data_IF_988814920692
#
_entry.id   IF_988814920692
#
_cell.length_a   1.000
_cell.length_b   1.000
_cell.length_c   1.000
_cell.angle_alpha   90.00
_cell.angle_beta   90.00
_cell.angle_gamma   90.00
#
_symmetry.space_group_name_H-M   'P 1'
#
loop_
_entity.id
_entity.type
_entity.pdbx_description
1 polymer ?
#
# COMPACT_ATOMS: atom_id res chain seq x y z
N UNK A 1 2.35 7.18 27.36
CA UNK A 1 3.24 6.00 26.41
C UNK A 1 3.82 6.89 25.35
N UNK A 2 5.12 7.03 25.09
CA UNK A 2 5.49 7.56 23.96
C UNK A 2 4.99 6.72 22.58
N UNK A 3 4.40 7.53 21.46
CA UNK A 3 4.16 7.26 20.31
C UNK A 3 5.12 7.43 19.22
N UNK A 4 5.15 6.82 18.13
CA UNK A 4 6.21 6.96 16.98
C UNK A 4 5.08 7.51 16.19
N UNK A 5 5.61 9.07 15.60
CA UNK A 5 5.42 10.00 15.05
C UNK A 5 5.72 9.88 13.21
N UNK A 6 5.05 9.84 12.38
CA UNK A 6 5.34 9.88 10.92
C UNK A 6 4.62 10.84 10.22
N UNK A 7 5.88 11.96 9.86
CA UNK A 7 5.12 12.94 8.91
C UNK A 7 5.20 12.18 7.63
N UNK A 8 3.77 11.98 7.39
CA UNK A 8 3.50 11.06 5.37
C UNK A 8 3.35 12.32 4.65
N UNK A 9 4.58 12.67 3.82
CA UNK A 9 5.04 13.31 3.05
C UNK A 9 4.93 13.05 1.42
N UNK A 10 4.82 13.65 0.73
CA UNK A 10 5.13 13.37 -0.91
C UNK A 10 3.61 12.73 -1.15
N UNK A 11 3.44 12.11 -2.48
CA UNK A 11 2.27 10.60 -3.40
C UNK A 11 1.64 9.94 -2.44
N UNK A 12 0.34 9.89 -2.65
CA UNK A 12 -0.21 8.70 -1.77
C UNK A 12 0.92 7.28 -2.23
N UNK A 13 1.85 6.70 -3.29
CA UNK A 13 1.83 5.73 -3.03
C UNK A 13 3.56 5.76 -1.90
N UNK A 14 4.30 7.39 -1.85
CA UNK A 14 4.97 7.43 -0.80
C UNK A 14 4.72 7.10 0.67
N UNK A 15 3.51 7.94 0.64
CA UNK A 15 2.67 8.08 1.89
C UNK A 15 2.13 6.55 2.13
N UNK A 16 2.08 5.68 1.39
CA UNK A 16 2.00 4.26 2.03
C UNK A 16 3.26 3.36 2.51
N UNK A 17 4.16 3.52 1.60
CA UNK A 17 5.68 3.00 2.10
C UNK A 17 5.74 3.77 3.82
N UNK A 18 5.84 5.25 3.58
CA UNK A 18 6.27 5.36 5.00
C UNK A 18 5.33 5.28 6.09
N UNK A 19 4.14 4.51 5.96
CA UNK A 19 3.09 4.32 6.79
C UNK A 19 3.61 2.61 7.09
N UNK A 20 3.82 1.95 6.02
CA UNK A 20 4.12 0.52 6.42
C UNK A 20 4.81 0.50 7.34
N UNK A 21 6.50 1.51 6.46
CA UNK A 21 7.60 1.48 7.44
C UNK A 21 7.39 2.08 8.85
N UNK A 22 6.80 2.81 9.30
CA UNK A 22 6.26 3.30 10.64
C UNK A 22 5.51 2.04 11.32
N UNK A 23 4.42 1.44 10.69
CA UNK A 23 4.17 -0.04 11.59
C UNK A 23 4.83 -0.77 11.72
N UNK A 24 5.84 -0.97 10.62
CA UNK A 24 6.37 -2.03 11.55
C UNK A 24 7.32 -2.19 12.41
N UNK A 25 8.23 -0.99 12.31
CA UNK A 25 8.53 -0.34 13.32
C UNK A 25 8.27 -0.20 14.69
N UNK A 26 6.86 0.23 14.70
CA UNK A 26 5.71 0.21 16.18
C UNK A 26 5.51 -1.20 16.21
N UNK A 27 5.15 -2.30 15.34
CA UNK A 27 4.82 -3.73 15.76
C UNK A 27 6.05 -4.04 16.37
N UNK A 28 7.58 -4.22 16.09
CA UNK A 28 8.59 -4.58 16.31
C UNK A 28 9.21 -4.21 17.95
N UNK A 29 8.28 -2.98 18.12
CA UNK A 29 8.89 -2.33 19.48
C UNK A 29 7.52 -2.16 20.42
N UNK A 30 6.38 -2.57 20.43
CA UNK A 30 4.94 -2.45 20.92
C UNK A 30 5.13 -1.73 21.15
N UNK A 31 4.79 -0.46 20.44
CA UNK A 31 4.94 1.25 20.93
C UNK A 31 3.58 1.71 19.69
N UNK A 32 3.30 2.89 19.92
CA UNK A 32 1.65 2.99 18.90
C UNK A 32 2.38 3.47 17.63
N UNK A 33 1.92 4.04 16.31
CA UNK A 33 2.34 5.02 15.68
C UNK A 33 0.94 5.76 15.82
N UNK A 34 1.43 7.29 15.47
CA UNK A 34 0.70 8.20 15.19
C UNK A 34 0.81 8.73 14.02
N UNK A 35 0.02 9.17 12.93
CA UNK A 35 0.23 9.63 11.43
C UNK A 35 -0.81 10.66 11.87
N UNK A 36 -0.57 11.94 10.94
CA UNK A 36 -1.34 13.13 10.54
C UNK A 36 -2.26 12.76 9.63
N UNK A 37 -3.74 13.26 9.64
CA UNK A 37 -4.53 12.66 8.50
C UNK A 37 -4.15 12.87 7.22
N UNK A 38 -4.57 11.62 6.52
CA UNK A 38 -3.79 11.15 4.89
C UNK A 38 -4.95 10.17 4.51
N UNK A 39 -4.87 10.46 2.83
CA UNK A 39 -5.67 9.92 2.10
C UNK A 39 -5.89 8.36 2.51
N UNK A 40 -4.86 7.86 2.54
CA UNK A 40 -5.06 6.11 3.21
C UNK A 40 -5.89 5.99 4.03
N UNK A 41 -6.46 6.75 5.22
CA UNK A 41 -7.18 6.78 6.35
C UNK A 41 -8.87 6.57 5.08
N UNK A 42 -9.20 7.23 4.39
CA UNK A 42 -10.13 7.56 3.59
C UNK A 42 -10.81 5.81 3.03
N UNK A 43 -9.41 5.43 2.74
CA UNK A 43 -9.45 3.95 1.52
C UNK A 43 -9.18 2.85 2.29
N UNK A 44 -8.86 2.47 3.21
CA UNK A 44 -8.17 1.37 3.71
C UNK A 44 -8.64 1.75 5.04
N UNK A 45 -9.18 0.38 5.44
CA UNK A 45 -9.31 -0.24 7.06
C UNK A 45 -8.38 -0.20 8.20
N UNK A 46 -7.80 1.34 8.38
CA UNK A 46 -6.54 1.42 9.41
C UNK A 46 -7.65 1.54 10.61
N UNK A 47 -6.46 1.59 11.50
CA UNK A 47 -6.93 1.56 13.46
C UNK A 47 -6.90 2.86 13.46
N UNK A 48 -8.35 2.98 14.47
CA UNK A 48 -8.20 4.54 14.60
C UNK A 48 -6.84 4.54 15.66
N UNK A 49 -6.80 6.12 15.20
CA UNK A 49 -5.26 5.93 16.34
C UNK A 49 -5.40 7.93 17.29
N UNK A 50 -5.54 7.74 18.35
CA UNK A 50 -5.68 8.60 19.19
C UNK A 50 -4.17 9.61 19.08
N UNK A 51 -4.18 10.88 18.51
CA UNK A 51 -3.05 11.88 18.51
C UNK A 51 -2.83 12.63 19.64
N UNK A 52 -2.01 12.32 19.91
CA UNK A 52 -1.21 12.54 21.63
C UNK A 52 0.09 13.33 21.21
N UNK A 53 -0.12 14.69 21.49
CA UNK A 53 1.44 15.61 21.27
C UNK A 53 1.95 15.15 22.06
N UNK A 54 1.56 14.48 23.03
CA UNK A 54 2.61 14.42 24.42
C UNK A 54 4.16 14.08 24.38
N UNK A 55 4.41 13.17 23.77
CA UNK A 55 6.24 11.79 23.57
C UNK A 55 6.13 11.49 22.33
N UNK A 56 6.43 12.46 21.14
CA UNK A 56 6.47 12.06 19.64
C UNK A 56 8.06 11.33 19.23
N UNK A 57 8.20 10.46 18.76
CA UNK A 57 9.28 10.19 18.28
C UNK A 57 9.29 10.18 16.44
N UNK A 58 9.82 11.04 16.07
CA UNK A 58 9.80 11.33 14.54
C UNK A 58 10.09 10.24 13.58
N UNK A 59 9.53 9.31 12.67
CA UNK A 59 9.98 8.71 11.49
C UNK A 59 10.12 8.83 10.51
N UNK A 60 10.99 9.33 9.60
CA UNK A 60 10.92 9.95 8.61
C UNK A 60 11.82 9.30 7.41
N UNK A 61 12.17 9.53 6.27
CA UNK A 61 12.88 9.04 5.15
C UNK A 61 11.62 8.04 4.26
N UNK A 62 11.98 7.55 3.00
CA UNK A 62 11.15 7.10 1.85
C UNK A 62 11.22 5.84 2.06
N UNK A 63 12.12 5.07 3.37
CA UNK A 63 11.58 3.97 3.61
C UNK A 63 12.19 2.32 1.87
N UNK A 64 12.42 3.62 1.23
CA UNK A 64 11.97 2.23 -0.13
C UNK A 64 13.07 1.63 -0.37
N UNK A 65 14.53 1.61 0.58
CA UNK A 65 15.34 0.74 0.33
C UNK A 65 15.08 -0.46 0.89
N UNK A 66 15.19 -1.43 0.37
CA UNK A 66 14.90 -2.81 0.23
C UNK A 66 15.46 -3.45 1.53
N UNK A 67 16.69 -3.50 1.97
CA UNK A 67 17.34 -4.28 2.56
C UNK A 67 16.92 -3.72 3.48
N UNK A 68 16.61 -2.33 3.40
CA UNK A 68 16.26 -1.78 5.39
C UNK A 68 14.21 -1.81 6.04
N UNK A 69 13.84 -2.70 5.39
CA UNK A 69 12.70 -2.82 5.04
C UNK A 69 12.36 -3.96 6.45
N UNK A 70 11.14 -3.38 7.36
CA UNK A 70 11.07 -3.76 8.58
C UNK A 70 9.67 -4.93 8.97
N UNK A 71 9.40 -4.99 7.42
CA UNK A 71 7.85 -5.30 7.18
C UNK A 71 8.06 -6.12 5.81
N UNK A 72 6.83 -7.14 6.34
CA UNK A 72 7.10 -8.17 5.01
C UNK A 72 5.88 -8.15 4.49
N UNK A 73 5.93 -8.56 3.01
CA UNK A 73 4.86 -8.58 1.85
C UNK A 73 3.06 -8.71 2.70
N UNK A 74 3.72 -10.18 3.97
CA UNK A 74 2.20 -10.43 4.20
C UNK A 74 1.78 -10.05 5.04
N UNK A 75 2.29 -8.95 6.04
CA UNK A 75 2.16 -7.98 6.41
C UNK A 75 1.41 -6.61 6.12
N UNK A 76 2.08 -6.23 5.49
CA UNK A 76 1.56 -4.90 4.39
C UNK A 76 0.21 -5.52 3.66
N UNK A 77 0.09 -6.60 3.21
CA UNK A 77 -1.49 -6.71 2.89
C UNK A 77 -2.60 -6.86 3.86
N UNK A 78 -2.53 -7.22 5.13
CA UNK A 78 -3.20 -7.07 6.63
C UNK A 78 -2.84 -6.25 6.88
N UNK A 79 -2.32 -5.07 6.35
CA UNK A 79 -2.57 -3.34 6.84
C UNK A 79 -3.36 -2.33 5.93
N UNK A 80 -3.04 -2.93 4.78
CA UNK A 80 -3.95 -2.12 3.88
C UNK A 80 -5.36 -2.94 3.17
N UNK A 81 -5.72 -3.18 3.82
CA UNK A 81 -7.44 -3.74 3.65
C UNK A 81 -7.98 -2.52 3.06
N UNK A 82 -9.35 -2.94 2.20
CA UNK A 82 -9.66 -1.84 1.81
C UNK A 82 -10.87 -1.49 2.94
N UNK A 83 -11.69 -0.73 2.84
CA UNK A 83 -13.07 -0.41 3.83
C UNK A 83 -13.74 -0.98 2.73
N UNK A 84 -15.02 -1.37 3.19
CA UNK A 84 -16.31 -2.23 2.35
C UNK A 84 -16.61 -1.63 1.66
N UNK A 85 -16.85 -0.04 1.82
CA UNK A 85 -17.33 0.62 0.87
C UNK A 85 -16.44 0.59 -0.34
N UNK A 86 -15.00 0.65 -0.44
CA UNK A 86 -14.61 0.56 -1.66
C UNK A 86 -14.36 -0.39 -1.92
N UNK A 87 -13.93 -1.20 -1.22
CA UNK A 87 -14.52 -3.06 -1.86
C UNK A 87 -15.83 -3.40 -2.81
N UNK A 88 -16.70 -2.32 -2.05
CA UNK A 88 -17.56 -2.60 -3.22
C UNK A 88 -17.75 -2.43 -4.49
N UNK A 89 -17.66 -0.69 -3.90
CA UNK A 89 -17.18 0.11 -5.55
C UNK A 89 -15.76 -0.45 -6.25
N UNK A 90 -14.93 -0.84 -6.27
CA UNK A 90 -14.03 -1.66 -6.93
C UNK A 90 -14.91 -2.74 -7.50
N UNK A 91 -14.99 -3.67 -6.92
CA UNK A 91 -15.83 -4.66 -7.37
C UNK A 91 -16.75 -4.91 -8.79
N UNK A 92 -17.37 -3.46 -8.68
CA UNK A 92 -18.58 -2.86 -10.02
C UNK A 92 -17.62 -2.65 -11.20
N UNK A 93 -15.95 -2.47 -11.32
CA UNK A 93 -14.91 -2.18 -11.82
C UNK A 93 -14.66 -3.21 -12.79
N UNK A 94 -14.90 -3.48 -14.23
CA UNK A 94 -14.05 -4.86 -14.71
C UNK A 94 -12.46 -5.06 -14.45
N UNK A 95 -12.37 -5.95 -14.02
CA UNK A 95 -10.94 -5.90 -14.09
C UNK A 95 -10.48 -6.61 -15.58
N UNK A 96 -9.82 -5.44 -15.89
CA UNK A 96 -8.92 -5.34 -17.13
C UNK A 96 -7.38 -5.92 -16.70
N UNK A 97 -7.11 -7.26 -16.51
CA UNK A 97 -5.60 -7.73 -16.31
C UNK A 97 -4.93 -7.17 -16.84
N UNK A 98 -4.79 -6.21 -18.24
CA UNK A 98 -3.81 -6.05 -19.43
C UNK A 98 -3.66 -4.29 -18.83
N UNK A 99 -4.29 -3.68 -17.70
CA UNK A 99 -4.01 -2.36 -17.39
C UNK A 99 -3.06 -2.33 -16.62
N UNK A 100 -1.97 -3.18 -15.78
CA UNK A 100 -0.61 -3.29 -15.17
C UNK A 100 0.06 -2.42 -16.47
N UNK A 101 0.09 -3.36 -17.75
CA UNK A 101 1.12 -2.96 -18.64
C UNK A 101 0.63 -1.61 -19.57
N UNK A 102 -0.56 -1.53 -19.64
CA UNK A 102 -1.21 -0.62 -20.85
C UNK A 102 -1.17 1.11 -20.80
N UNK A 103 0.40 1.38 -21.07
CA UNK A 103 0.69 2.89 -21.07
C UNK A 103 -0.73 3.40 -22.32
N UNK A 104 -1.74 3.78 -21.12
CA UNK A 104 -2.67 4.16 -22.48
C UNK A 104 -2.30 5.41 -23.22
N UNK A 105 -1.73 5.23 -24.46
CA UNK A 105 -1.93 6.81 -25.13
C UNK A 105 -3.35 6.93 -25.63
N UNK A 106 -3.59 7.71 -24.45
CA UNK A 106 -5.23 8.40 -24.61
C UNK A 106 -5.01 9.77 -26.26
N UNK A 107 -5.95 9.65 -27.10
CA UNK A 107 -6.17 10.70 -27.86
C UNK A 107 -6.69 12.10 -26.80
N UNK A 108 -6.06 13.04 -27.18
CA UNK A 108 -5.48 14.32 -26.53
C UNK A 108 -7.02 14.48 -25.96
N UNK A 109 -8.22 14.31 -26.80
CA UNK A 109 -9.57 14.96 -25.99
C UNK A 109 -10.03 14.19 -25.00
N UNK A 110 -9.32 13.07 -24.21
CA UNK A 110 -10.32 12.62 -23.11
C UNK A 110 -9.47 12.98 -21.92
N UNK A 111 -9.06 14.11 -22.10
CA UNK A 111 -7.94 14.24 -20.71
C UNK A 111 -8.63 15.34 -19.67
N UNK A 112 -9.97 15.71 -20.11
CA UNK A 112 -10.67 17.25 -19.33
C UNK A 112 -11.77 16.02 -17.85
N UNK A 113 -11.73 14.98 -18.15
CA UNK A 113 -12.60 14.08 -16.53
C UNK A 113 -12.01 14.20 -15.55
N UNK A 114 -11.68 14.29 -14.98
CA UNK A 114 -11.46 14.13 -13.25
C UNK A 114 -11.57 13.46 -12.42
N UNK A 115 -11.05 12.14 -12.41
CA UNK A 115 -10.74 11.25 -11.61
C UNK A 115 -9.65 10.52 -11.72
N UNK A 116 -8.23 10.74 -10.99
CA UNK A 116 -7.15 9.98 -11.48
C UNK A 116 -7.67 8.11 -11.38
N UNK A 117 -8.15 7.71 -12.57
CA UNK A 117 -8.02 6.15 -12.63
C UNK A 117 -6.99 5.40 -12.26
N UNK A 118 -5.69 5.83 -11.98
CA UNK A 118 -4.42 5.10 -12.11
C UNK A 118 -3.74 4.05 -11.20
N UNK A 119 -4.54 3.98 -9.87
CA UNK A 119 -4.70 3.65 -8.56
C UNK A 119 -4.93 1.86 -8.71
N UNK A 120 -5.27 1.47 -9.17
CA UNK A 120 -5.92 -0.49 -8.62
C UNK A 120 -5.15 -1.39 -8.76
N UNK A 121 -3.77 -1.14 -9.79
CA UNK A 121 -2.98 -1.77 -10.38
C UNK A 121 -1.74 -2.75 -9.55
N UNK A 122 -1.24 -1.99 -8.43
CA UNK A 122 0.22 -1.74 -8.02
C UNK A 122 -0.43 -3.08 -6.29
N UNK A 123 -1.76 -3.14 -6.08
CA UNK A 123 -2.04 -3.91 -4.91
C UNK A 123 -2.79 -5.29 -5.29
N UNK A 124 -3.48 -5.28 -6.23
CA UNK A 124 -3.96 -6.94 -6.75
C UNK A 124 -2.40 -7.81 -7.26
N UNK A 125 -1.86 -7.90 -6.00
CA UNK A 125 -0.56 -8.84 -7.19
C UNK A 125 -1.36 -9.94 -6.65
N UNK A 126 -1.58 -10.82 -7.84
CA UNK A 126 -2.52 -12.01 -8.20
C UNK A 126 -1.68 -13.21 -7.41
N UNK A 127 -2.79 -13.86 -6.55
CA UNK A 127 -2.60 -15.17 -6.42
C UNK A 127 -2.33 -16.19 -7.45
N UNK A 128 -1.37 -16.24 -7.97
CA UNK A 128 -0.81 -17.06 -8.71
C UNK A 128 0.04 -18.55 -7.63
N UNK A 129 -1.06 -19.65 -7.20
CA UNK A 129 -0.30 -20.36 -6.85
C UNK A 129 0.53 -21.05 -7.49
N UNK A 130 1.65 -21.71 -6.53
CA UNK A 130 2.83 -22.85 -7.17
C UNK A 130 2.43 -23.65 -8.23
N UNK A 131 2.65 -23.23 -9.32
CA UNK A 131 2.98 -24.80 -9.97
C UNK A 131 4.12 -24.95 -9.71
N UNK A 132 3.98 -26.09 -8.97
CA UNK A 132 4.74 -27.16 -9.15
C UNK A 132 5.87 -27.94 -9.70
N UNK A 133 6.55 -28.30 -9.59
CA UNK A 133 8.03 -28.80 -10.40
C UNK A 133 7.02 -30.11 -11.54
N UNK A 134 7.86 -29.42 -12.64
CA UNK A 134 8.01 -30.77 -14.00
C UNK A 134 9.46 -30.29 -14.72
N UNK A 135 10.08 -31.19 -13.91
CA UNK A 135 11.51 -31.73 -14.79
C UNK A 135 10.98 -32.64 -15.75
N UNK A 136 11.03 -32.68 -17.15
CA UNK A 136 11.14 -33.69 -17.96
C UNK A 136 13.13 -34.07 -18.35
N UNK A 137 13.10 -35.07 -17.65
CA UNK A 137 13.92 -35.92 -18.35
C UNK A 137 14.19 -36.35 -19.70
N UNK A 138 15.05 -35.58 -20.10
CA UNK A 138 15.84 -36.35 -21.62
C UNK A 138 17.28 -35.92 -22.00
N UNK A 139 18.37 -37.10 -21.62
CA UNK A 139 18.68 -38.07 -22.84
C UNK A 139 19.30 -37.22 -23.96
N UNK A 140 20.72 -36.61 -23.98
CA UNK A 140 21.70 -37.87 -24.70
C UNK A 140 22.91 -37.42 -23.79
#
# INVERSE_FOLDING_TARGET
>A
MTAFYTPLIGRFGNQCFQYAEARGLAESTNTPICTPPWVGEEIFDLPSVERSSDDMITVGGYGQNQDALRYTRAQVKQWFRFKPAIEKALSAIPLDPILAHRRVLLPDDLCQSVVPRQFIVLMVGSNTERCASVQPCHHR
#
